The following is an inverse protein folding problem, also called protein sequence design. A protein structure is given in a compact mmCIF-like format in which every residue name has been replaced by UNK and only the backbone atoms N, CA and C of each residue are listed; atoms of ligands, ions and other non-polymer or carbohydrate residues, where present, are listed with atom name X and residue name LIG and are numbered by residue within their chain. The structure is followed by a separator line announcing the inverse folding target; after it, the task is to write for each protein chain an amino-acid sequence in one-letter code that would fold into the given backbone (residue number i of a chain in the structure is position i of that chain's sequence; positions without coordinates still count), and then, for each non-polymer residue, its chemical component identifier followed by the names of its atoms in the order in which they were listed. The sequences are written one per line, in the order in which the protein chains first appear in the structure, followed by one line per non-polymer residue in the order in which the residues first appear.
data_IF_658145802534
#
_entry.id   IF_658145802534
#
_cell.length_a   1.000
_cell.length_b   1.000
_cell.length_c   1.000
_cell.angle_alpha   90.00
_cell.angle_beta   90.00
_cell.angle_gamma   90.00
#
_symmetry.space_group_name_H-M   'P 1'
#
loop_
_entity.id
_entity.type
_entity.pdbx_description
1 polymer ?
#
# COMPACT_ATOMS: atom_id res chain seq x y z
N UNK A 1 39.46 -30.80 25.72
CA UNK A 1 39.70 -30.77 23.83
C UNK A 1 38.45 -31.30 23.54
N UNK A 2 37.29 -30.42 23.00
CA UNK A 2 36.19 -30.54 21.78
C UNK A 2 35.43 -28.74 21.54
N UNK A 3 36.48 -28.64 20.51
CA UNK A 3 35.98 -27.19 20.27
C UNK A 3 34.62 -27.33 19.35
N UNK A 4 33.60 -27.43 19.46
CA UNK A 4 31.71 -27.02 18.78
C UNK A 4 32.04 -26.06 18.11
N UNK A 5 32.05 -26.14 16.84
CA UNK A 5 31.55 -24.91 16.14
C UNK A 5 30.03 -24.57 16.09
N UNK A 6 29.24 -23.98 16.56
CA UNK A 6 27.96 -23.53 16.68
C UNK A 6 28.14 -22.23 15.86
N UNK A 7 27.93 -22.83 14.25
CA UNK A 7 27.73 -21.80 13.48
C UNK A 7 26.57 -21.44 12.04
N UNK A 8 25.59 -21.82 12.33
CA UNK A 8 24.86 -22.14 11.79
C UNK A 8 23.28 -22.51 11.70
N UNK A 9 22.78 -21.67 13.16
CA UNK A 9 21.27 -21.12 13.34
C UNK A 9 20.79 -20.27 13.58
N UNK A 10 21.64 -18.63 13.11
CA UNK A 10 21.49 -17.42 13.26
C UNK A 10 20.51 -16.94 12.34
N UNK A 11 20.34 -17.41 10.60
CA UNK A 11 19.20 -16.78 9.81
C UNK A 11 18.00 -17.44 10.09
N UNK A 12 17.68 -18.36 10.75
CA UNK A 12 15.97 -19.14 10.45
C UNK A 12 15.50 -18.85 11.66
N UNK A 13 16.46 -18.25 12.73
CA UNK A 13 16.29 -17.74 14.49
C UNK A 13 15.46 -16.34 14.37
N UNK A 14 16.01 -15.73 13.18
CA UNK A 14 16.04 -14.35 12.90
C UNK A 14 14.53 -14.31 12.27
N UNK A 15 13.63 -15.14 11.73
CA UNK A 15 12.62 -15.21 11.20
C UNK A 15 11.99 -15.79 12.36
N UNK A 16 12.25 -16.77 12.43
CA UNK A 16 11.51 -17.53 13.79
C UNK A 16 11.11 -16.40 15.16
N UNK A 17 12.06 -15.52 15.73
CA UNK A 17 12.27 -15.24 17.13
C UNK A 17 10.91 -13.65 17.23
N UNK A 18 10.60 -13.19 16.12
CA UNK A 18 9.49 -12.33 15.85
C UNK A 18 8.33 -12.67 15.87
N UNK A 19 8.20 -14.23 17.28
CA UNK A 19 6.80 -14.00 17.30
C UNK A 19 5.55 -13.71 17.51
N UNK A 20 4.62 -14.24 16.35
CA UNK A 20 3.20 -13.10 16.18
C UNK A 20 2.59 -13.55 17.68
N UNK A 21 2.31 -11.98 18.64
CA UNK A 21 1.51 -11.57 19.24
C UNK A 21 0.34 -12.14 18.55
N UNK A 22 -0.93 -12.51 18.82
CA UNK A 22 -1.99 -12.44 17.71
C UNK A 22 -2.55 -11.42 17.58
N UNK A 23 -2.06 -10.46 16.69
CA UNK A 23 -2.66 -9.37 16.39
C UNK A 23 -3.55 -9.98 15.29
N UNK A 24 -4.65 -9.29 15.43
CA UNK A 24 -5.85 -9.84 14.55
C UNK A 24 -5.22 -9.28 13.40
N UNK A 25 -6.29 -9.98 11.89
CA UNK A 25 -5.87 -9.44 10.42
C UNK A 25 -5.53 -8.46 10.10
N UNK A 26 -4.46 -7.80 10.46
CA UNK A 26 -3.93 -6.56 10.94
C UNK A 26 -3.93 -5.42 8.83
N UNK A 27 -5.06 -5.29 8.69
CA UNK A 27 -4.79 -4.77 7.18
C UNK A 27 -3.66 -3.93 7.00
N UNK A 28 -2.52 -3.91 7.04
CA UNK A 28 -1.81 -3.43 6.90
C UNK A 28 -1.67 -2.82 5.32
N UNK A 29 -1.39 -0.99 5.04
CA UNK A 29 -1.73 -0.47 4.14
C UNK A 29 -1.08 -0.43 3.33
N UNK A 30 0.71 -0.88 3.22
CA UNK A 30 1.55 -0.95 2.07
C UNK A 30 2.33 -2.22 2.15
N UNK A 31 2.77 -2.72 1.28
CA UNK A 31 3.53 -4.21 1.18
C UNK A 31 4.91 -3.37 0.65
N UNK A 32 6.42 -3.61 1.20
CA UNK A 32 7.77 -3.19 0.60
C UNK A 32 8.17 -4.87 0.48
N UNK A 33 8.36 -4.87 -1.11
CA UNK A 33 9.00 -6.03 -1.59
C UNK A 33 10.87 -5.99 -1.24
N UNK A 34 11.12 -6.91 -0.43
CA UNK A 34 12.48 -6.86 -0.60
C UNK A 34 13.51 -7.99 -0.84
N UNK A 35 14.32 -7.77 -1.84
CA UNK A 35 15.11 -8.83 -2.59
C UNK A 35 15.12 -9.98 -1.83
N UNK A 36 15.29 -11.11 -1.79
CA UNK A 36 15.12 -12.59 -1.11
C UNK A 36 16.31 -12.94 -0.84
N UNK A 37 16.61 -13.29 0.29
CA UNK A 37 17.99 -13.71 0.22
C UNK A 37 18.06 -14.84 -0.49
N UNK A 38 19.27 -15.43 -1.28
CA UNK A 38 19.55 -16.54 -1.78
C UNK A 38 19.39 -17.91 -1.48
N UNK A 39 18.35 -18.93 -1.77
CA UNK A 39 18.07 -19.73 -1.40
C UNK A 39 19.40 -20.69 -1.44
N UNK A 40 19.87 -21.26 -0.66
CA UNK A 40 20.64 -22.51 -0.41
C UNK A 40 20.05 -23.48 -0.62
N UNK A 41 20.29 -23.49 -2.49
CA UNK A 41 20.06 -25.13 -3.25
C UNK A 41 20.06 -26.73 -2.15
N UNK A 42 19.44 -27.30 -2.36
CA UNK A 42 19.70 -28.36 -1.72
C UNK A 42 20.60 -29.08 -2.46
N UNK A 43 21.06 -28.84 -3.27
CA UNK A 43 22.16 -29.43 -4.54
C UNK A 43 23.94 -29.20 -3.53
N UNK A 44 24.06 -27.96 -2.73
CA UNK A 44 25.10 -28.09 -2.61
C UNK A 44 26.37 -26.60 -3.45
N UNK A 45 25.22 -26.79 -4.79
CA UNK A 45 26.17 -26.14 -6.02
C UNK A 45 26.45 -24.53 -6.06
N UNK A 46 25.03 -23.13 -5.32
CA UNK A 46 25.71 -21.93 -5.01
C UNK A 46 25.22 -21.85 -3.82
N UNK A 47 26.81 -21.93 -2.94
CA UNK A 47 25.93 -21.22 -1.77
C UNK A 47 26.44 -19.26 -2.07
N UNK A 48 25.51 -18.69 -1.34
CA UNK A 48 25.45 -17.49 -1.36
C UNK A 48 27.71 -17.34 -0.94
N UNK A 49 27.38 -16.01 -1.11
CA UNK A 49 28.85 -16.22 -0.42
C UNK A 49 29.08 -15.66 1.06
N UNK A 50 29.84 -15.78 1.62
CA UNK A 50 29.64 -16.02 3.14
C UNK A 50 29.53 -14.14 3.48
N UNK A 51 28.87 -13.54 4.33
CA UNK A 51 28.40 -12.23 4.46
C UNK A 51 27.38 -11.61 3.56
N UNK A 52 27.49 -11.55 2.46
CA UNK A 52 26.09 -11.43 1.83
C UNK A 52 24.97 -11.30 2.25
N UNK A 53 24.21 -12.69 2.99
CA UNK A 53 23.34 -13.31 4.40
C UNK A 53 23.21 -12.15 5.07
N UNK A 54 24.31 -11.77 5.73
CA UNK A 54 24.12 -10.84 7.31
C UNK A 54 23.87 -9.20 6.77
N UNK A 55 24.55 -8.82 5.51
CA UNK A 55 24.33 -7.87 4.88
C UNK A 55 23.03 -7.26 4.08
N UNK A 56 22.52 -8.15 3.88
CA UNK A 56 21.09 -7.99 3.51
C UNK A 56 20.25 -8.14 4.53
N UNK A 57 20.46 -8.66 5.98
CA UNK A 57 19.61 -8.94 7.26
C UNK A 57 19.92 -7.53 7.87
N UNK A 58 20.83 -7.02 7.79
CA UNK A 58 21.59 -5.71 8.18
C UNK A 58 20.48 -4.49 8.22
N UNK A 59 20.64 -4.78 6.40
CA UNK A 59 19.80 -3.25 5.41
C UNK A 59 18.26 -3.99 6.21
N UNK A 60 17.67 -5.06 5.88
CA UNK A 60 16.52 -5.22 6.46
C UNK A 60 15.82 -4.64 7.84
N UNK A 61 17.37 -5.09 8.89
CA UNK A 61 16.74 -4.10 10.26
C UNK A 61 16.98 -2.70 10.23
N UNK A 62 17.89 -2.19 9.58
CA UNK A 62 18.12 -0.75 9.20
C UNK A 62 16.94 0.06 8.59
N UNK A 63 16.17 -0.69 7.79
CA UNK A 63 14.95 -0.41 6.98
C UNK A 63 13.73 -0.42 8.00
N UNK A 64 13.44 -1.73 8.42
CA UNK A 64 12.78 -1.78 9.92
C UNK A 64 12.85 -0.33 10.62
N UNK A 65 13.69 -0.12 11.36
CA UNK A 65 14.10 0.89 12.27
C UNK A 65 13.83 1.94 12.06
N UNK A 66 14.36 2.65 10.67
CA UNK A 66 13.78 3.75 9.59
C UNK A 66 12.18 3.94 9.53
N UNK A 67 11.66 2.86 9.30
CA UNK A 67 9.91 2.80 9.43
C UNK A 67 9.43 3.27 10.52
N UNK A 68 10.02 2.37 11.62
CA UNK A 68 9.57 2.97 13.17
C UNK A 68 9.88 3.86 13.56
N UNK A 69 10.91 4.67 13.27
CA UNK A 69 11.33 5.80 13.62
C UNK A 69 10.45 7.04 13.13
N UNK A 70 10.01 6.76 12.11
CA UNK A 70 9.21 7.81 12.06
C UNK A 70 7.35 7.39 11.78
N UNK A 71 7.05 6.68 12.93
CA UNK A 71 5.83 6.22 13.32
C UNK A 71 5.10 5.16 12.32
N UNK A 72 5.51 4.02 11.84
CA UNK A 72 5.18 3.22 10.56
C UNK A 72 5.53 2.21 11.77
N UNK A 73 4.31 1.02 12.05
CA UNK A 73 4.27 -0.28 11.97
C UNK A 73 4.48 -1.02 10.93
N UNK A 74 5.90 -1.79 11.38
CA UNK A 74 6.41 -3.01 9.90
C UNK A 74 6.43 -4.35 10.68
N UNK A 75 5.60 -5.55 10.33
CA UNK A 75 6.10 -6.76 9.81
C UNK A 75 7.01 -6.98 8.65
N UNK A 76 7.54 -8.08 9.10
CA UNK A 76 8.42 -8.91 7.80
C UNK A 76 7.86 -9.97 7.78
N UNK A 77 7.27 -10.49 6.38
CA UNK A 77 6.92 -12.01 5.83
C UNK A 77 8.08 -12.94 5.21
N UNK A 78 8.28 -13.96 5.15
CA UNK A 78 8.62 -14.63 4.02
C UNK A 78 8.00 -14.89 3.21
N UNK A 79 8.44 -14.25 1.85
CA UNK A 79 7.10 -14.20 0.44
C UNK A 79 7.00 -15.72 0.02
N UNK A 80 6.40 -15.54 -1.33
CA UNK A 80 6.46 -16.60 -1.95
C UNK A 80 7.73 -17.66 -2.20
N UNK A 81 7.89 -19.00 -1.59
CA UNK A 81 8.81 -19.73 -1.53
C UNK A 81 9.73 -20.03 -2.52
N UNK A 82 9.33 -19.63 -3.65
CA UNK A 82 9.65 -19.59 -5.21
C UNK A 82 10.95 -18.80 -5.55
N UNK A 83 10.87 -17.63 -5.10
CA UNK A 83 12.25 -16.36 -4.92
C UNK A 83 12.80 -15.93 -3.40
N UNK A 84 12.82 -16.58 -2.60
CA UNK A 84 13.43 -16.39 -1.57
C UNK A 84 13.05 -14.56 -1.12
N UNK A 85 11.90 -14.04 -1.31
CA UNK A 85 11.71 -12.37 -1.39
C UNK A 85 11.47 -12.69 0.10
N UNK A 86 11.54 -11.22 0.59
CA UNK A 86 10.50 -10.96 2.09
C UNK A 86 9.83 -9.82 1.82
N UNK A 87 8.70 -9.99 2.40
CA UNK A 87 7.57 -9.19 2.34
C UNK A 87 7.77 -8.17 3.58
N UNK A 88 7.98 -6.97 3.76
CA UNK A 88 7.65 -6.06 4.40
C UNK A 88 6.29 -5.50 4.70
N UNK A 89 5.11 -5.63 6.08
CA UNK A 89 4.04 -4.98 5.87
C UNK A 89 3.89 -3.53 6.39
N UNK A 90 3.65 -3.08 5.72
CA UNK A 90 3.46 -1.73 6.90
C UNK A 90 1.60 -0.97 7.20
N UNK A 91 1.70 -0.24 8.00
CA UNK A 91 1.00 0.16 8.87
C UNK A 91 1.67 2.00 9.30
N UNK A 92 0.32 2.90 9.05
CA UNK A 92 0.62 4.29 9.99
C UNK A 92 0.03 3.89 10.58
N UNK A 93 0.48 4.48 12.53
CA UNK A 93 0.20 4.89 13.32
C UNK A 93 -0.77 5.87 13.75
N UNK A 94 -2.19 5.80 13.90
CA UNK A 94 -2.75 6.23 14.11
C UNK A 94 -2.91 8.30 14.51
N UNK A 95 -1.77 7.86 15.56
CA UNK A 95 -1.48 9.25 15.65
C UNK A 95 -0.83 10.06 14.91
N UNK A 96 0.11 9.48 14.02
CA UNK A 96 0.79 10.28 12.82
C UNK A 96 -0.45 10.58 11.84
N UNK A 97 -1.07 9.67 11.30
CA UNK A 97 -2.16 10.07 10.04
C UNK A 97 -2.68 11.11 11.04
N UNK A 98 -3.05 11.45 12.14
CA UNK A 98 -4.11 12.69 12.38
C UNK A 98 -3.20 13.82 12.60
N UNK A 99 -1.76 13.73 12.87
CA UNK A 99 -0.97 15.12 12.72
C UNK A 99 -1.36 15.24 11.27
N UNK A 100 -0.64 14.09 10.10
CA UNK A 100 -0.62 14.58 8.95
C UNK A 100 -1.65 14.98 8.52
N UNK A 101 -3.25 14.64 8.71
CA UNK A 101 -4.32 15.42 8.23
C UNK A 101 -4.67 16.78 8.60
N UNK A 102 -3.97 16.94 10.20
CA UNK A 102 -4.07 18.08 10.81
C UNK A 102 -3.28 19.18 9.77
N UNK A 103 -1.75 18.72 9.36
CA UNK A 103 -0.86 19.65 8.44
C UNK A 103 -1.34 20.01 7.50
N UNK A 104 -2.37 18.96 6.67
CA UNK A 104 -2.15 19.32 5.55
C UNK A 104 -3.68 19.76 5.12
N UNK A 105 -4.92 19.49 6.31
CA UNK A 105 -5.88 21.11 6.62
C UNK A 105 -5.46 22.14 7.11
N UNK A 106 -4.66 22.23 7.65
CA UNK A 106 -4.33 23.52 8.29
C UNK A 106 -3.64 24.05 7.04
N UNK A 107 -3.12 23.84 6.02
CA UNK A 107 -2.39 24.34 4.60
C UNK A 107 -3.55 24.18 3.97
N UNK A 108 -4.47 23.59 3.46
CA UNK A 108 -6.21 23.80 2.76
C UNK A 108 -6.96 25.24 3.16
N UNK A 109 -6.81 25.76 4.82
CA UNK A 109 -7.14 26.62 5.04
C UNK A 109 -6.48 27.64 4.74
N UNK A 110 -5.03 27.84 5.13
CA UNK A 110 -4.63 28.92 4.46
C UNK A 110 -4.31 28.86 3.21
N UNK A 111 -4.63 27.73 2.01
CA UNK A 111 -5.16 28.34 1.01
C UNK A 111 -6.56 28.79 0.36
N UNK A 112 -7.48 28.77 1.42
CA UNK A 112 -8.76 28.67 1.19
C UNK A 112 -9.29 27.79 0.66
N UNK A 113 -8.94 26.32 0.55
CA UNK A 113 -9.49 25.59 -0.29
C UNK A 113 -10.64 25.05 0.96
N UNK A 114 -10.40 24.73 2.03
CA UNK A 114 -11.28 24.24 2.96
C UNK A 114 -11.75 25.43 4.07
N UNK A 115 -13.48 25.52 4.43
CA UNK A 115 -13.65 26.67 5.66
C UNK A 115 -12.85 26.12 7.38
N UNK A 116 -13.89 26.90 7.67
CA UNK A 116 -13.52 26.77 9.59
C UNK A 116 -14.20 25.61 9.85
N UNK A 117 -14.96 25.49 9.66
CA UNK A 117 -16.02 24.04 10.06
C UNK A 117 -15.31 22.65 9.64
N UNK A 118 -15.03 22.86 8.08
CA UNK A 118 -14.63 21.47 7.80
C UNK A 118 -13.69 21.31 8.68
N UNK A 119 -12.42 22.16 8.83
CA UNK A 119 -10.84 22.25 9.98
C UNK A 119 -11.34 21.24 10.95
N UNK A 120 -12.63 21.94 11.34
CA UNK A 120 -12.78 21.05 12.83
C UNK A 120 -13.75 19.78 13.18
N UNK A 121 -13.92 19.40 11.57
CA UNK A 121 -14.76 18.10 11.47
C UNK A 121 -13.29 16.96 11.82
N UNK A 122 -14.06 16.04 12.86
CA UNK A 122 -13.25 14.47 12.80
C UNK A 122 -14.14 13.53 12.22
N UNK A 123 -13.92 13.45 10.82
CA UNK A 123 -14.23 12.07 10.13
C UNK A 123 -13.57 11.08 10.11
N UNK A 124 -14.31 10.04 10.17
CA UNK A 124 -13.56 8.72 10.09
C UNK A 124 -12.30 8.83 8.78
N UNK A 125 -11.61 8.02 8.95
CA UNK A 125 -10.28 7.54 7.69
C UNK A 125 -10.92 7.31 6.63
N UNK A 126 -10.75 7.44 5.15
CA UNK A 126 -11.17 6.96 4.72
C UNK A 126 -9.89 6.08 4.03
N UNK A 127 -9.98 4.83 2.97
CA UNK A 127 -9.43 3.85 2.88
C UNK A 127 -8.39 4.44 1.89
N UNK A 128 -8.63 4.94 0.91
CA UNK A 128 -7.83 5.49 -0.19
C UNK A 128 -6.67 7.08 0.92
N UNK A 129 -7.30 7.86 1.79
CA UNK A 129 -6.56 8.58 2.77
C UNK A 129 -5.21 8.13 2.94
N UNK A 130 -5.81 6.76 4.08
CA UNK A 130 -4.60 5.87 4.86
C UNK A 130 -3.73 5.64 4.08
N UNK A 131 -3.63 4.97 2.91
CA UNK A 131 -2.93 4.72 1.46
C UNK A 131 -2.18 5.81 1.20
N UNK A 132 -2.51 6.85 0.63
CA UNK A 132 -2.05 8.00 0.93
C UNK A 132 -1.39 8.55 1.82
N UNK A 133 -1.52 8.99 2.75
CA UNK A 133 -0.46 9.42 3.95
C UNK A 133 0.57 8.46 4.20
N UNK A 134 0.10 6.73 4.22
CA UNK A 134 1.65 6.14 4.47
C UNK A 134 2.37 6.00 3.34
N UNK A 135 2.40 6.11 2.47
CA UNK A 135 2.88 6.38 0.86
C UNK A 135 3.88 7.81 1.51
N UNK A 136 2.79 8.76 1.13
CA UNK A 136 3.72 10.05 1.38
C UNK A 136 4.75 9.68 2.76
N UNK A 137 4.28 8.85 3.60
CA UNK A 137 5.42 8.97 5.06
C UNK A 137 6.55 8.19 4.77
N UNK A 138 5.93 6.99 3.85
CA UNK A 138 6.90 6.11 3.18
C UNK A 138 8.29 6.75 2.34
N UNK A 139 7.69 7.84 1.55
CA UNK A 139 8.95 8.31 0.29
C UNK A 139 9.21 9.78 0.27
N UNK A 140 8.24 10.20 1.79
CA UNK A 140 8.71 11.46 2.13
C UNK A 140 10.75 11.31 2.22
N UNK A 141 11.47 12.50 2.01
CA UNK A 141 13.05 12.65 2.90
C UNK A 141 13.29 12.15 4.41
N UNK A 142 13.76 11.24 4.30
CA UNK A 142 14.15 11.23 6.14
C UNK A 142 14.57 12.22 6.98
N UNK A 143 15.13 13.58 6.48
CA UNK A 143 15.84 14.43 7.21
C UNK A 143 14.62 15.83 7.07
N UNK A 144 13.63 15.78 6.52
CA UNK A 144 12.78 17.01 6.38
C UNK A 144 12.24 17.24 7.70
N UNK A 145 12.17 18.64 7.95
CA UNK A 145 11.10 19.25 8.83
C UNK A 145 10.20 18.22 9.67
N UNK A 146 10.07 18.37 11.13
CA UNK A 146 9.38 17.37 11.72
C UNK A 146 7.77 17.30 10.38
N UNK A 147 7.17 17.73 9.89
CA UNK A 147 6.48 18.29 9.32
C UNK A 147 5.96 17.09 7.86
N UNK A 148 7.26 17.51 7.44
CA UNK A 148 7.39 16.72 6.24
C UNK A 148 8.00 16.13 6.49
N UNK A 149 9.10 14.70 7.58
CA UNK A 149 9.56 13.71 7.67
C UNK A 149 8.96 12.52 7.13
N UNK A 150 9.72 11.49 6.72
CA UNK A 150 9.32 10.41 5.71
C UNK A 150 10.67 9.67 6.02
N UNK A 151 10.16 8.32 5.63
CA UNK A 151 11.55 7.60 5.95
C UNK A 151 12.11 7.39 5.06
N UNK A 152 12.21 8.32 3.59
CA UNK A 152 13.05 8.28 2.43
C UNK A 152 13.05 7.01 1.96
N UNK A 153 12.11 6.27 2.25
CA UNK A 153 12.10 4.77 1.05
C UNK A 153 11.82 4.76 -0.36
N UNK A 154 12.29 4.32 -1.15
CA UNK A 154 12.10 4.80 -2.62
C UNK A 154 12.35 3.02 -2.94
N UNK A 155 11.60 2.76 -4.23
CA UNK A 155 12.36 1.38 -5.02
C UNK A 155 13.86 1.61 -5.69
N UNK A 156 14.54 0.57 -4.97
CA UNK A 156 15.99 0.66 -5.67
C UNK A 156 16.74 2.21 -5.15
N UNK A 157 16.32 2.52 -4.23
CA UNK A 157 17.31 3.87 -3.57
C UNK A 157 18.54 3.41 -3.64
N UNK A 158 19.65 4.27 -3.32
CA UNK A 158 21.08 4.20 -3.26
C UNK A 158 21.36 3.50 -1.73
N UNK A 159 20.04 4.16 -0.65
CA UNK A 159 20.43 3.47 0.51
C UNK A 159 19.88 2.28 0.97
N UNK A 160 18.91 1.76 -0.30
CA UNK A 160 18.15 0.83 0.20
C UNK A 160 18.09 -0.17 -1.22
N UNK A 161 19.52 -0.68 -1.57
CA UNK A 161 18.98 -1.19 -3.10
C UNK A 161 18.24 -2.83 -3.35
N UNK A 162 18.23 -2.86 -2.27
CA UNK A 162 17.66 -4.48 -2.31
C UNK A 162 15.62 -4.00 -1.74
N UNK A 163 15.64 -2.95 -1.84
CA UNK A 163 13.91 -2.71 -1.77
C UNK A 163 13.85 -2.98 -3.33
N UNK A 164 12.62 -3.61 -3.88
CA UNK A 164 12.55 -4.24 -5.30
C UNK A 164 11.34 -3.23 -5.95
N UNK A 165 10.20 -3.23 -4.93
CA UNK A 165 9.16 -2.44 -5.62
C UNK A 165 8.35 -1.99 -4.03
N UNK A 166 7.42 -1.41 -3.86
CA UNK A 166 6.23 -0.85 -3.05
C UNK A 166 5.13 -1.05 -3.34
N UNK A 167 3.83 -1.72 -3.21
CA UNK A 167 2.59 -1.91 -3.27
C UNK A 167 1.33 -1.47 -2.19
N UNK A 168 0.45 -0.66 -2.28
CA UNK A 168 -0.69 -0.78 -1.79
C UNK A 168 -1.33 -1.78 -1.78
N UNK A 169 -2.01 -2.26 -0.55
CA UNK A 169 -2.89 -3.32 -0.32
C UNK A 169 -4.32 -3.14 -0.13
N UNK A 170 -4.59 -3.53 -1.44
CA UNK A 170 -6.24 -3.63 -1.19
C UNK A 170 -6.89 -4.77 -0.86
N UNK A 171 -8.21 -4.04 -0.21
CA UNK A 171 -9.16 -5.40 0.56
C UNK A 171 -9.66 -6.24 -0.71
N UNK A 172 -9.75 -7.03 -0.78
CA UNK A 172 -9.99 -8.34 -1.85
C UNK A 172 -11.58 -8.30 -1.34
N UNK A 173 -12.02 -7.96 -0.29
CA UNK A 173 -13.25 -8.82 0.02
C UNK A 173 -14.06 -6.85 -0.59
N UNK A 174 -13.82 -5.81 -0.75
CA UNK A 174 -14.31 -4.49 -1.63
C UNK A 174 -14.30 -4.88 -3.05
N UNK A 175 -13.10 -5.48 -3.37
CA UNK A 175 -13.15 -5.70 -4.85
C UNK A 175 -13.96 -6.56 -5.67
N UNK A 176 -14.59 -7.77 -4.49
CA UNK A 176 -15.10 -8.76 -5.47
C UNK A 176 -16.19 -8.36 -5.12
N UNK A 177 -17.46 -7.45 -3.95
CA UNK A 177 -18.20 -7.41 -3.81
C UNK A 177 -18.82 -5.93 -4.66
N UNK A 178 -17.58 -5.14 -4.92
CA UNK A 178 -17.49 -3.82 -6.27
C UNK A 178 -17.80 -4.41 -7.49
N UNK A 179 -16.75 -5.55 -8.10
CA UNK A 179 -16.92 -6.15 -9.31
C UNK A 179 -18.18 -6.96 -10.02
N UNK A 180 -19.04 -7.36 -8.61
CA UNK A 180 -19.85 -8.33 -8.14
C UNK A 180 -20.91 -7.33 -8.61
N UNK A 181 -21.09 -6.28 -8.00
CA UNK A 181 -22.18 -4.83 -8.21
C UNK A 181 -21.96 -4.30 -9.61
N UNK A 182 -20.55 -3.95 -10.33
CA UNK A 182 -20.40 -4.24 -11.73
C UNK A 182 -20.67 -4.60 -13.07
N UNK A 183 -20.66 -6.05 -12.59
CA UNK A 183 -20.63 -7.50 -13.59
C UNK A 183 -22.34 -7.57 -13.97
N UNK A 184 -23.31 -7.17 -12.77
CA UNK A 184 -24.42 -7.19 -13.09
C UNK A 184 -25.09 -6.34 -14.26
N UNK A 185 -25.10 -6.50 -15.54
CA UNK A 185 -25.64 -5.78 -16.40
C UNK A 185 -27.02 -6.28 -16.47
N UNK A 186 -27.80 -4.99 -16.65
CA UNK A 186 -29.32 -5.33 -16.39
C UNK A 186 -29.65 -3.73 -17.56
N UNK A 187 -31.27 -3.95 -18.44
CA UNK A 187 -30.98 -2.97 -19.26
C UNK A 187 -31.29 -1.84 -19.15
N UNK A 188 -31.48 -1.43 -17.48
CA UNK A 188 -31.70 -0.32 -16.70
C UNK A 188 -30.21 0.05 -16.44
N UNK A 189 -29.40 -0.51 -16.28
CA UNK A 189 -28.11 -0.08 -15.84
C UNK A 189 -27.26 0.49 -17.54
N UNK A 190 -27.55 0.05 -18.54
CA UNK A 190 -27.48 0.02 -19.95
C UNK A 190 -27.53 1.97 -19.99
N UNK A 191 -29.03 1.80 -19.70
CA UNK A 191 -29.36 3.36 -20.32
C UNK A 191 -29.01 4.04 -18.74
N UNK A 192 -29.19 4.19 -18.00
CA UNK A 192 -29.22 4.69 -16.81
C UNK A 192 -27.88 5.26 -15.86
N UNK A 193 -26.67 4.15 -16.35
CA UNK A 193 -25.51 3.80 -15.95
C UNK A 193 -25.12 3.56 -14.74
N UNK A 194 -24.04 3.43 -13.93
CA UNK A 194 -23.89 3.29 -12.34
C UNK A 194 -24.21 4.59 -11.64
N UNK A 195 -24.85 4.31 -10.65
CA UNK A 195 -25.07 4.97 -9.41
C UNK A 195 -24.35 6.03 -8.73
N UNK A 196 -24.64 7.06 -8.34
CA UNK A 196 -23.36 8.14 -7.97
C UNK A 196 -23.04 7.57 -6.74
N UNK A 197 -23.68 7.06 -5.93
CA UNK A 197 -23.21 6.56 -4.93
C UNK A 197 -22.21 5.42 -5.20
N UNK A 198 -21.98 4.43 -5.75
CA UNK A 198 -20.89 3.76 -6.01
C UNK A 198 -19.91 4.42 -6.70
N UNK A 199 -20.02 5.32 -7.23
CA UNK A 199 -18.91 6.05 -7.71
C UNK A 199 -18.38 6.90 -6.35
N UNK A 200 -19.13 7.02 -5.50
CA UNK A 200 -18.90 7.82 -4.22
C UNK A 200 -18.14 6.48 -3.41
N UNK A 201 -18.37 5.60 -3.34
CA UNK A 201 -17.44 4.56 -2.83
C UNK A 201 -16.44 4.20 -3.10
N UNK A 202 -15.92 4.32 -4.80
CA UNK A 202 -15.15 3.76 -5.32
C UNK A 202 -13.81 4.99 -4.81
N UNK A 203 -14.67 6.31 -5.06
CA UNK A 203 -13.57 7.29 -4.43
C UNK A 203 -12.85 7.02 -3.58
N UNK A 204 -14.05 6.67 -2.16
CA UNK A 204 -13.33 6.70 -0.70
C UNK A 204 -12.07 5.06 -0.56
N UNK A 205 -12.46 4.43 -1.59
CA UNK A 205 -11.77 3.05 -1.77
C UNK A 205 -10.27 3.50 -2.24
N UNK A 206 -10.40 4.30 -3.33
CA UNK A 206 -9.57 4.07 -4.58
C UNK A 206 -9.03 5.67 -4.06
N UNK A 207 -9.66 6.54 -4.10
CA UNK A 207 -9.32 8.19 -4.61
C UNK A 207 -9.83 8.38 -5.37
N UNK A 208 -9.78 10.40 -5.27
CA UNK A 208 -10.49 10.98 -6.49
C UNK A 208 -9.77 10.92 -7.75
N UNK A 209 -8.55 10.59 -8.28
CA UNK A 209 -8.21 10.24 -9.92
C UNK A 209 -9.01 8.84 -10.10
N UNK A 210 -8.88 8.05 -9.58
CA UNK A 210 -9.45 6.58 -10.09
C UNK A 210 -11.05 6.43 -10.08
N UNK A 211 -11.80 7.32 -9.05
CA UNK A 211 -13.28 7.61 -9.02
C UNK A 211 -14.05 8.68 -10.54
N UNK A 212 -12.50 9.67 -10.80
CA UNK A 212 -13.07 10.73 -11.95
C UNK A 212 -12.83 10.02 -13.43
N UNK A 213 -11.99 8.90 -13.72
CA UNK A 213 -11.73 8.04 -14.70
C UNK A 213 -12.94 7.02 -14.48
N UNK A 214 -13.63 6.39 -13.94
CA UNK A 214 -15.14 6.06 -14.02
C UNK A 214 -16.16 6.64 -13.96
N UNK A 215 -16.05 7.99 -13.51
CA UNK A 215 -17.00 8.66 -13.48
C UNK A 215 -17.43 8.99 -15.20
N UNK A 216 -16.17 10.03 -15.27
CA UNK A 216 -15.95 9.82 -17.00
C UNK A 216 -16.56 8.77 -18.16
N UNK A 217 -16.08 7.65 -17.79
CA UNK A 217 -16.36 7.12 -18.57
C UNK A 217 -17.91 6.21 -18.36
N UNK A 218 -18.49 6.15 -17.06
CA UNK A 218 -20.42 6.65 -16.92
C UNK A 218 -20.86 7.46 -17.76
N UNK A 219 -20.25 8.57 -17.58
CA UNK A 219 -20.69 9.89 -18.28
C UNK A 219 -20.50 9.13 -19.77
N UNK A 220 -19.34 8.81 -20.45
CA UNK A 220 -19.47 9.30 -22.01
C UNK A 220 -20.55 7.75 -22.38
N UNK A 221 -20.30 6.40 -21.47
CA UNK A 221 -21.39 5.75 -21.80
C UNK A 221 -22.82 5.62 -21.77
N UNK A 222 -23.26 6.82 -21.03
CA UNK A 222 -24.82 7.22 -21.45
C UNK A 222 -24.90 7.99 -22.29
N UNK A 223 -23.66 9.11 -22.50
CA UNK A 223 -24.01 9.70 -23.93
C UNK A 223 -24.58 8.84 -25.42
N UNK A 224 -23.42 7.85 -25.31
CA UNK A 224 -23.66 6.68 -26.52
C UNK A 224 -24.61 6.31 -26.24
N UNK A 225 -26.01 6.05 -25.57
CA UNK A 225 -27.44 5.25 -26.14
C UNK A 225 -28.01 5.63 -26.45
N UNK A 226 -28.26 7.46 -26.51
CA UNK A 226 -29.35 8.20 -27.32
C UNK A 226 -28.65 7.95 -28.96
N UNK A 227 -27.31 8.25 -29.06
CA UNK A 227 -26.67 7.32 -30.18
C UNK A 227 -26.93 6.46 -31.41
N UNK A 228 -26.81 5.25 -30.00
CA UNK A 228 -27.04 3.60 -30.66
C UNK A 228 -28.54 3.35 -31.03
N UNK A 229 -29.68 4.78 -30.06
CA UNK A 229 -30.89 4.24 -30.38
C UNK A 229 -31.60 4.76 -31.62
N UNK A 230 -30.68 6.13 -32.26
CA UNK A 230 -31.06 7.00 -33.72
C UNK A 230 -30.68 6.05 -34.48
N UNK A 231 -29.26 5.32 -33.92
CA UNK A 231 -28.64 4.44 -34.98
C UNK A 231 -29.39 3.27 -35.69
N UNK A 232 -30.28 2.73 -34.53
CA UNK A 232 -30.43 1.33 -35.04
C UNK A 232 -32.18 2.21 -35.38
N UNK A 233 -32.71 2.86 -35.23
CA UNK A 233 -34.08 3.61 -35.86
C UNK A 233 -33.48 3.87 -37.72
N UNK A 234 -32.65 4.22 -37.67
CA UNK A 234 -32.37 4.58 -39.40
C UNK A 234 -31.92 3.23 -39.81
N UNK A 235 -31.56 1.79 -39.10
CA UNK A 235 -31.18 0.79 -39.72
C UNK A 235 -31.78 -0.02 -40.16
N UNK A 236 -33.38 0.08 -39.36
CA UNK A 236 -34.61 -0.48 -39.52
C UNK A 236 -35.28 -0.08 -40.68
#
# INVERSE_FOLDING_TARGET
MACVVSGARTGAHLVSAMSLSSVDPVQADFVIKFEGFPKIFADGTKRAPPGLLDERAQELERLMARLRDVGLVSVSRAGPRARGQVLVFVRIEHAVLQEMRQIERSQDFLHGVVTAEELSTDEPFKPAERVRYTHKRITAPYRASSAEQGAGITARCAEFPHVMDMMPLHDSSFNQAWIKTWSHVSLASIVYGIDQSEIDKLRDHFGVHIAMYFAFLNAYSKSLVPMAVTGFIFWL
#
